data_IF_349934361746
#
_entry.id   IF_349934361746
#
_cell.length_a   1.000
_cell.length_b   1.000
_cell.length_c   1.000
_cell.angle_alpha   90.00
_cell.angle_beta   90.00
_cell.angle_gamma   90.00
#
_symmetry.space_group_name_H-M   'P 1'
#
loop_
_entity.id
_entity.type
_entity.pdbx_description
1 polymer ?
#
# COMPACT_ATOMS: atom_id res chain seq x y z
N UNK A 1 -28.55 -18.69 3.52
CA UNK A 1 -27.81 -17.65 3.80
C UNK A 1 -26.88 -17.34 3.15
N UNK A 2 -27.09 -17.85 3.21
CA UNK A 2 -25.88 -17.15 3.24
C UNK A 2 -25.72 -16.80 3.23
N UNK A 3 -25.70 -17.06 2.66
CA UNK A 3 -24.62 -16.44 2.81
C UNK A 3 -24.05 -15.48 2.65
N UNK A 4 -24.81 -16.19 2.36
CA UNK A 4 -24.23 -16.08 2.49
C UNK A 4 -23.55 -15.48 2.11
N UNK A 5 -23.75 -15.87 2.14
CA UNK A 5 -23.02 -15.40 2.43
C UNK A 5 -22.72 -15.45 2.09
N UNK A 6 -22.62 -15.57 1.76
CA UNK A 6 -21.56 -16.20 2.20
C UNK A 6 -20.65 -16.01 2.08
N UNK A 7 -20.88 -16.32 2.24
CA UNK A 7 -20.53 -16.66 2.44
C UNK A 7 -19.53 -17.28 1.79
N UNK A 8 -19.49 -17.15 1.13
CA UNK A 8 -18.75 -17.90 1.04
C UNK A 8 -17.60 -18.25 1.82
N UNK A 9 -17.36 -19.24 1.98
CA UNK A 9 -16.17 -19.68 2.71
C UNK A 9 -14.86 -20.28 2.02
N UNK A 10 -14.51 -19.56 2.02
CA UNK A 10 -12.91 -19.66 1.36
C UNK A 10 -12.51 -20.69 1.99
N UNK A 11 -12.21 -21.53 1.72
CA UNK A 11 -11.79 -22.59 1.98
C UNK A 11 -9.98 -22.41 1.70
N UNK A 12 -9.45 -21.97 2.60
CA UNK A 12 -7.93 -21.72 2.18
C UNK A 12 -7.60 -20.65 1.71
N UNK A 13 -8.26 -19.48 2.80
CA UNK A 13 -8.15 -17.97 3.35
C UNK A 13 -8.26 -17.05 2.44
N UNK A 14 -7.79 -15.85 2.21
CA UNK A 14 -8.22 -14.79 1.63
C UNK A 14 -7.62 -14.61 0.42
N UNK A 15 -8.99 -14.01 -0.37
CA UNK A 15 -8.55 -13.39 -1.23
C UNK A 15 -9.06 -12.16 -1.79
N UNK A 16 -8.35 -11.06 -2.45
CA UNK A 16 -8.41 -9.70 -1.84
C UNK A 16 -7.41 -8.87 -3.34
N UNK A 17 -8.14 -7.75 -3.95
CA UNK A 17 -7.71 -7.35 -4.89
C UNK A 17 -7.24 -5.88 -4.03
N UNK A 18 -5.99 -5.55 -4.13
CA UNK A 18 -5.34 -3.92 -3.78
C UNK A 18 -4.05 -3.60 -4.85
N UNK A 19 -3.41 -2.71 -4.33
CA UNK A 19 -1.99 -2.05 -5.34
C UNK A 19 -0.91 -2.64 -4.60
N UNK A 20 0.21 -2.79 -5.16
CA UNK A 20 1.41 -3.12 -3.93
C UNK A 20 2.11 -1.70 -5.11
N UNK A 21 2.53 -0.84 -3.84
CA UNK A 21 3.85 0.42 -4.31
C UNK A 21 5.30 0.00 -3.79
N UNK A 22 6.10 0.41 -4.75
CA UNK A 22 7.44 0.57 -4.46
C UNK A 22 7.28 2.20 -3.79
N UNK A 23 8.30 1.50 -2.37
CA UNK A 23 9.21 2.63 -1.66
C UNK A 23 10.34 3.17 -1.40
N UNK A 24 11.20 4.12 -1.74
CA UNK A 24 12.37 4.68 -1.51
C UNK A 24 12.69 5.24 -0.53
N UNK A 25 13.66 4.89 0.11
CA UNK A 25 14.46 5.83 1.32
C UNK A 25 14.88 7.28 0.86
N UNK A 26 15.11 7.39 -0.94
CA UNK A 26 16.50 8.16 -1.46
C UNK A 26 15.96 9.54 -0.90
N UNK A 27 14.63 10.02 -0.50
CA UNK A 27 14.41 11.11 -0.29
C UNK A 27 14.16 11.87 1.37
N UNK A 28 14.48 10.22 2.47
CA UNK A 28 14.01 10.37 3.49
C UNK A 28 15.79 10.64 3.96
N UNK A 29 15.17 11.12 5.44
CA UNK A 29 16.86 10.91 6.09
C UNK A 29 17.35 9.93 6.48
N UNK A 30 18.41 9.93 7.41
CA UNK A 30 19.16 8.35 7.65
C UNK A 30 18.07 7.14 8.13
N UNK A 31 17.21 7.85 8.99
CA UNK A 31 16.08 6.88 9.65
C UNK A 31 15.54 6.29 8.62
N UNK A 32 15.18 6.64 7.57
CA UNK A 32 14.58 6.31 6.46
C UNK A 32 12.99 6.25 6.84
N UNK A 33 11.89 6.07 5.13
CA UNK A 33 11.00 6.42 5.26
C UNK A 33 9.34 6.17 6.46
N UNK A 34 9.56 4.57 6.72
CA UNK A 34 8.73 4.23 7.82
C UNK A 34 9.21 4.69 8.96
N UNK A 35 10.35 5.09 9.72
CA UNK A 35 10.41 5.98 10.65
C UNK A 35 9.62 7.18 10.38
N UNK A 36 9.85 7.96 9.75
CA UNK A 36 9.53 9.07 9.97
C UNK A 36 7.73 9.12 10.15
N UNK A 37 7.02 8.46 9.62
CA UNK A 37 5.89 7.87 9.11
C UNK A 37 5.50 7.17 9.91
N UNK A 38 6.24 6.78 11.14
CA UNK A 38 5.59 5.99 12.43
C UNK A 38 5.65 6.84 13.42
N UNK A 39 6.58 7.96 13.71
CA UNK A 39 6.49 8.98 14.27
C UNK A 39 5.56 9.73 14.39
N UNK A 40 4.77 10.07 13.27
CA UNK A 40 3.64 11.10 12.85
C UNK A 40 2.49 9.77 13.79
N UNK A 41 2.34 8.49 13.45
CA UNK A 41 1.37 7.89 13.66
C UNK A 41 1.09 7.61 15.33
N UNK A 42 2.87 7.50 16.06
CA UNK A 42 2.53 7.42 17.23
C UNK A 42 1.94 9.01 17.97
N UNK A 43 2.33 10.08 17.22
CA UNK A 43 1.73 11.43 17.97
C UNK A 43 0.22 11.37 17.30
N UNK A 44 -0.23 11.23 16.41
CA UNK A 44 -1.45 11.69 16.25
C UNK A 44 -2.68 10.60 15.86
N UNK A 45 -2.19 8.94 15.78
CA UNK A 45 -2.92 8.03 15.33
C UNK A 45 -2.58 7.38 13.49
N UNK A 46 -2.35 9.12 12.80
CA UNK A 46 -2.19 8.55 11.16
C UNK A 46 -1.15 9.82 11.01
N UNK A 47 -1.19 8.74 9.79
CA UNK A 47 0.26 9.31 9.13
C UNK A 47 -0.47 9.49 7.20
N UNK A 48 -0.50 10.75 6.60
CA UNK A 48 -0.61 10.51 5.18
C UNK A 48 0.62 10.51 4.35
N UNK A 49 0.67 9.26 3.75
CA UNK A 49 1.62 8.88 2.81
C UNK A 49 1.38 9.47 1.74
N UNK A 50 2.57 10.42 0.84
CA UNK A 50 2.14 10.52 -0.59
C UNK A 50 3.03 9.89 -1.48
N UNK A 51 2.11 9.51 -2.32
CA UNK A 51 3.26 8.64 -3.85
C UNK A 51 3.78 9.37 -4.64
N UNK A 52 4.77 9.76 -4.70
CA UNK A 52 5.14 10.75 -5.88
C UNK A 52 4.98 10.45 -7.37
N UNK A 53 5.21 11.40 -8.16
CA UNK A 53 4.56 10.78 -9.65
C UNK A 53 2.83 10.99 -9.94
N UNK A 54 2.91 10.42 -10.92
CA UNK A 54 1.47 9.94 -11.49
C UNK A 54 0.78 9.74 -10.33
N UNK A 55 -0.90 10.03 -11.02
CA UNK A 55 -2.22 9.96 -10.16
C UNK A 55 -2.26 7.98 -10.26
N UNK A 56 -2.84 7.03 -9.33
CA UNK A 56 -2.98 5.97 -9.50
C UNK A 56 -4.53 5.71 -9.97
N UNK A 57 -4.97 4.74 -10.44
CA UNK A 57 -6.82 4.20 -11.24
C UNK A 57 -7.34 4.28 -9.39
N UNK A 58 -7.92 4.81 -9.38
CA UNK A 58 -8.49 4.98 -7.93
C UNK A 58 -9.65 3.52 -7.87
N UNK A 59 -10.09 3.37 -8.65
CA UNK A 59 -11.34 2.24 -8.53
C UNK A 59 -10.89 0.94 -7.34
N UNK A 60 -9.69 0.31 -7.45
CA UNK A 60 -9.13 -0.64 -7.07
C UNK A 60 -9.46 -0.02 -5.63
N UNK A 61 -8.35 1.34 -5.58
CA UNK A 61 -8.39 1.78 -4.32
C UNK A 61 -9.83 1.87 -3.27
N UNK A 62 -10.61 2.97 -4.21
CA UNK A 62 -12.02 2.47 -3.16
C UNK A 62 -12.87 1.35 -3.27
N UNK A 63 -12.69 0.24 -3.76
CA UNK A 63 -12.91 -1.10 -3.90
C UNK A 63 -12.25 -1.66 -2.22
N UNK A 64 -10.73 -1.60 -2.02
CA UNK A 64 -10.58 -1.66 -0.63
C UNK A 64 -11.49 -0.77 0.43
N UNK A 65 -11.63 0.70 0.32
CA UNK A 65 -11.84 1.23 1.38
C UNK A 65 -13.31 0.53 1.62
N UNK A 66 -13.86 -0.63 0.91
CA UNK A 66 -15.27 -0.89 1.35
C UNK A 66 -14.94 -1.66 2.05
N UNK A 67 -14.18 -2.55 1.97
CA UNK A 67 -13.43 -3.85 2.91
C UNK A 67 -13.56 -3.16 4.52
N UNK A 68 -13.47 -4.27 5.14
CA UNK A 68 -13.34 -4.19 6.51
C UNK A 68 -12.17 -3.82 7.33
N UNK A 69 -11.03 -3.88 6.36
CA UNK A 69 -9.46 -3.36 6.76
C UNK A 69 -9.12 -2.98 5.43
N UNK A 70 -8.72 -2.25 4.94
CA UNK A 70 -8.15 -1.88 3.68
C UNK A 70 -6.56 -1.34 4.09
N UNK A 71 -6.20 -2.15 2.81
CA UNK A 71 -4.95 -1.81 2.93
C UNK A 71 -4.16 -2.32 1.29
N UNK A 72 -2.80 -1.62 1.33
CA UNK A 72 -1.94 -1.76 0.42
C UNK A 72 -1.07 -2.54 0.57
N UNK A 73 -0.17 -3.28 -0.31
CA UNK A 73 1.73 -3.76 -0.03
C UNK A 73 2.21 -2.69 -0.61
N UNK A 74 3.42 -2.34 0.05
CA UNK A 74 4.76 -1.77 0.20
C UNK A 74 5.75 -2.28 0.07
N UNK A 75 6.80 -2.20 -1.34
CA UNK A 75 7.68 -3.38 -1.47
C UNK A 75 8.71 -2.12 -1.51
N UNK A 76 10.18 -2.47 -1.67
CA UNK A 76 11.40 -1.91 -1.98
C UNK A 76 12.03 -2.88 -2.58
N UNK A 77 12.93 -2.54 -4.13
CA UNK A 77 13.89 -3.18 -4.29
C UNK A 77 14.87 -3.31 -3.59
N UNK A 78 15.63 -4.89 -3.56
CA UNK A 78 16.85 -5.21 -2.93
C UNK A 78 16.47 -5.34 -1.48
N UNK A 79 15.77 -5.83 -1.23
CA UNK A 79 14.76 -5.59 0.60
C UNK A 79 13.55 -6.49 0.60
N UNK A 80 13.94 -8.03 1.27
CA UNK A 80 12.29 -8.81 1.36
C UNK A 80 11.58 -8.03 1.93
N UNK A 81 12.21 -6.93 2.64
CA UNK A 81 10.79 -5.87 3.84
C UNK A 81 9.81 -5.52 2.98
N UNK A 82 8.83 -6.07 3.21
CA UNK A 82 7.40 -5.66 2.70
C UNK A 82 6.59 -5.49 4.10
N UNK A 83 5.69 -4.26 3.65
CA UNK A 83 4.86 -4.65 4.88
C UNK A 83 3.30 -4.38 3.91
N UNK A 84 1.74 -4.29 4.83
CA UNK A 84 0.43 -4.41 4.76
C UNK A 84 0.65 -3.04 5.52
N UNK A 85 0.05 -2.01 4.66
CA UNK A 85 -0.17 -0.92 5.02
C UNK A 85 -1.50 -0.66 5.25
N UNK A 86 -2.21 -0.80 6.37
CA UNK A 86 -3.64 -0.52 6.93
C UNK A 86 -3.73 1.41 6.54
N UNK A 87 -4.96 1.50 5.74
CA UNK A 87 -5.22 2.96 5.70
C UNK A 87 -6.71 3.35 5.84
N UNK A 88 -7.28 4.36 5.83
CA UNK A 88 -8.81 4.29 6.36
C UNK A 88 -9.06 5.81 4.98
N UNK A 89 -8.20 6.40 4.37
CA UNK A 89 -8.60 7.43 3.34
C UNK A 89 -7.92 7.48 2.48
N UNK A 90 -8.38 8.41 1.42
CA UNK A 90 -7.40 8.46 0.09
C UNK A 90 -8.04 9.68 -0.36
N UNK A 91 -7.22 10.46 -1.18
CA UNK A 91 -7.09 11.73 -1.94
C UNK A 91 -6.21 11.91 -2.63
N UNK A 92 -6.74 12.65 -3.63
CA UNK A 92 -5.91 12.79 -4.81
C UNK A 92 -5.80 14.18 -5.18
N UNK A 93 -6.87 15.04 -4.46
CA UNK A 93 -6.95 16.69 -5.35
C UNK A 93 -6.44 17.27 -4.21
N UNK A 94 -6.21 16.98 -3.09
CA UNK A 94 -5.91 17.87 -1.89
C UNK A 94 -4.70 17.69 -1.30
N UNK A 95 -4.62 19.14 -1.01
CA UNK A 95 -2.47 17.80 0.26
C UNK A 95 -3.40 18.23 1.70
N UNK A 96 -2.97 17.45 2.54
CA UNK A 96 -3.44 16.88 3.55
C UNK A 96 -2.87 18.58 4.67
N UNK A 97 -3.16 17.81 5.64
CA UNK A 97 -2.56 19.02 6.63
C UNK A 97 -1.53 18.64 6.87
N UNK A 98 0.13 19.82 7.05
CA UNK A 98 1.35 19.44 6.27
C UNK A 98 1.81 18.84 8.12
N UNK A 99 0.78 19.00 9.26
CA UNK A 99 1.80 18.42 10.26
C UNK A 99 1.25 16.76 10.38
N UNK A 100 0.81 16.14 9.32
CA UNK A 100 -0.17 14.97 9.28
C UNK A 100 0.97 14.02 8.10
N UNK A 101 2.10 15.04 7.93
CA UNK A 101 3.07 14.89 6.75
C UNK A 101 4.53 14.54 6.95
N UNK A 102 5.89 13.39 6.76
CA UNK A 102 6.67 13.35 7.13
C UNK A 102 7.60 14.69 6.72
N UNK A 103 8.44 15.31 7.71
CA UNK A 103 8.82 16.57 7.38
C UNK A 103 9.56 16.82 6.15
N UNK A 104 10.32 15.37 6.22
CA UNK A 104 10.87 15.85 4.66
C UNK A 104 10.81 16.17 3.95
N UNK A 105 9.78 16.00 3.51
CA UNK A 105 8.92 16.08 2.13
C UNK A 105 7.56 17.21 1.87
N UNK A 106 7.78 17.98 3.27
CA UNK A 106 6.54 18.90 2.77
C UNK A 106 6.89 19.62 1.85
N UNK A 107 7.52 20.09 1.46
CA UNK A 107 7.78 21.34 0.49
C UNK A 107 7.40 20.65 -1.05
N UNK A 108 7.61 19.51 -0.89
CA UNK A 108 7.41 18.44 -1.91
C UNK A 108 5.86 18.18 -2.31
N UNK A 109 4.80 18.58 -1.83
CA UNK A 109 3.50 17.99 -2.12
C UNK A 109 3.00 18.28 -2.96
N UNK A 110 3.60 19.41 -3.89
CA UNK A 110 3.36 19.30 -5.16
C UNK A 110 3.20 18.59 -6.13
N UNK A 111 4.43 17.72 -6.03
CA UNK A 111 4.57 16.53 -6.58
C UNK A 111 4.47 15.25 -5.76
N UNK A 112 3.28 15.30 -5.71
CA UNK A 112 2.64 13.77 -4.98
C UNK A 112 1.43 14.11 -6.03
N UNK A 113 1.23 12.68 -6.10
CA UNK A 113 0.04 12.36 -6.88
C UNK A 113 -1.23 11.82 -6.28
N UNK A 114 -0.78 11.04 -5.41
CA UNK A 114 -2.00 10.81 -4.23
C UNK A 114 -1.63 10.40 -2.76
N UNK A 115 -2.39 10.43 -2.02
CA UNK A 115 -1.93 10.88 -0.67
C UNK A 115 -3.00 9.46 0.15
N UNK A 116 -2.21 8.17 1.25
CA UNK A 116 -3.35 7.58 2.33
C UNK A 116 -3.13 7.70 3.03
N UNK A 117 -4.27 8.01 4.11
CA UNK A 117 -4.44 8.28 5.24
C UNK A 117 -3.76 6.82 5.97
N UNK A 118 -2.73 6.78 6.33
CA UNK A 118 -2.42 5.47 6.78
C UNK A 118 -2.27 5.27 8.24
N UNK A 119 -2.69 4.33 9.35
CA UNK A 119 -3.02 4.18 10.51
C UNK A 119 -1.93 2.90 11.12
N UNK A 120 -1.64 1.94 10.16
CA UNK A 120 -0.50 0.95 10.51
C UNK A 120 0.45 0.44 9.42
N UNK A 121 1.80 0.11 9.80
CA UNK A 121 2.29 -0.42 9.04
C UNK A 121 2.70 -1.87 9.33
N UNK A 122 2.18 -2.87 8.98
CA UNK A 122 2.72 -4.44 9.40
C UNK A 122 2.93 -4.97 8.53
N UNK A 123 4.46 -5.72 8.84
CA UNK A 123 5.22 -6.39 8.55
C UNK A 123 4.44 -7.60 7.57
N UNK A 124 4.79 -7.80 6.50
CA UNK A 124 4.04 -8.94 5.37
C UNK A 124 4.79 -10.56 5.74
N UNK A 125 4.18 -11.46 5.35
CA UNK A 125 4.67 -12.86 5.12
C UNK A 125 5.99 -12.84 4.53
N UNK A 126 7.20 -13.97 4.64
CA UNK A 126 8.39 -13.59 3.90
C UNK A 126 7.82 -14.35 2.13
N UNK A 127 6.62 -14.75 2.15
CA UNK A 127 6.25 -15.62 0.69
C UNK A 127 5.39 -14.48 -0.11
N UNK A 128 5.03 -13.11 0.62
CA UNK A 128 3.81 -12.38 0.21
C UNK A 128 3.66 -11.86 -1.66
N UNK A 129 5.24 -12.32 -1.95
CA UNK A 129 5.31 -11.80 -3.16
C UNK A 129 4.72 -12.66 -4.42
N UNK A 130 5.34 -14.29 -3.88
CA UNK A 130 4.56 -15.25 -4.49
C UNK A 130 3.29 -15.59 -4.19
N UNK A 131 2.48 -14.81 -3.69
CA UNK A 131 1.11 -14.75 -2.96
C UNK A 131 0.45 -13.82 -3.78
N UNK A 132 1.25 -12.88 -4.44
CA UNK A 132 0.17 -11.65 -5.14
C UNK A 132 0.74 -12.00 -6.91
N UNK A 133 -0.57 -11.82 -7.47
CA UNK A 133 -0.96 -11.70 -9.05
C UNK A 133 -0.86 -10.27 -9.41
N UNK A 134 -0.20 -10.34 -10.54
CA UNK A 134 -0.42 -8.73 -11.44
C UNK A 134 -1.50 -9.01 -12.30
N UNK A 135 -2.79 -8.24 -12.04
CA UNK A 135 -4.25 -8.31 -12.84
C UNK A 135 -4.29 -8.56 -14.58
N UNK A 136 -3.48 -7.47 -15.04
CA UNK A 136 -3.10 -7.02 -16.26
C UNK A 136 -2.18 -8.55 -16.99
N UNK A 137 -1.58 -9.29 -16.07
CA UNK A 137 -0.47 -10.27 -16.78
C UNK A 137 -0.77 -11.93 -16.21
N UNK A 138 -1.37 -11.61 -15.10
CA UNK A 138 -1.32 -13.33 -14.36
C UNK A 138 -0.15 -13.28 -13.74
N UNK A 139 1.30 -13.02 -13.77
CA UNK A 139 2.39 -13.45 -13.19
C UNK A 139 2.17 -13.04 -12.39
N UNK A 140 3.11 -13.62 -11.05
CA UNK A 140 3.35 -13.34 -9.57
C UNK A 140 4.06 -12.03 -9.55
N UNK A 141 3.96 -11.34 -8.34
CA UNK A 141 4.47 -10.32 -8.29
C UNK A 141 6.01 -10.09 -8.47
N UNK A 142 6.23 -11.67 -7.58
CA UNK A 142 7.48 -11.56 -7.32
C UNK A 142 8.36 -11.46 -9.08
N UNK A 143 8.16 -12.47 -10.21
CA UNK A 143 8.50 -12.26 -11.14
C UNK A 143 8.07 -10.82 -11.95
N UNK A 144 6.85 -10.26 -11.68
CA UNK A 144 7.04 -8.90 -12.61
C UNK A 144 7.55 -7.69 -12.35
N UNK A 145 7.78 -8.15 -10.69
CA UNK A 145 8.57 -6.72 -9.53
C UNK A 145 10.09 -6.56 -10.43
N UNK A 146 10.64 -8.14 -10.81
CA UNK A 146 11.82 -8.32 -11.47
C UNK A 146 12.20 -7.90 -12.95
N UNK A 147 10.82 -7.20 -13.35
CA UNK A 147 11.09 -7.17 -14.73
C UNK A 147 10.67 -6.13 -15.15
N UNK A 148 10.08 -5.04 -14.30
CA UNK A 148 9.28 -3.99 -14.07
C UNK A 148 9.61 -3.07 -13.53
N UNK A 149 9.89 -1.89 -13.69
CA UNK A 149 10.22 -0.78 -12.49
C UNK A 149 9.11 0.18 -12.39
N UNK A 150 7.50 -0.69 -12.48
CA UNK A 150 6.33 0.05 -12.28
C UNK A 150 6.50 0.64 -10.94
N UNK A 151 6.13 1.95 -10.64
CA UNK A 151 6.17 2.36 -9.45
C UNK A 151 4.69 1.81 -8.89
N UNK A 152 3.52 1.24 -9.27
CA UNK A 152 2.58 0.09 -8.63
C UNK A 152 2.26 -0.91 -8.92
N UNK A 153 1.67 -1.81 -8.95
CA UNK A 153 1.17 -2.81 -9.34
C UNK A 153 -0.38 -2.84 -9.20
N UNK A 154 -1.16 -3.32 -9.95
CA UNK A 154 -2.45 -3.91 -9.82
C UNK A 154 -2.55 -5.27 -9.06
N UNK A 155 -2.82 -5.88 -7.83
CA UNK A 155 -2.80 -7.08 -7.82
C UNK A 155 -3.37 -7.66 -7.44
N UNK A 156 -3.91 -9.22 -7.13
CA UNK A 156 -4.61 -10.14 -6.46
C UNK A 156 -3.46 -10.85 -5.82
N UNK A 157 -3.92 -10.85 -4.50
CA UNK A 157 -3.71 -11.39 -3.16
C UNK A 157 -4.27 -12.52 -2.71
N UNK A 158 -3.57 -13.67 -2.98
CA UNK A 158 -4.15 -15.03 -2.13
C UNK A 158 -3.51 -15.44 -0.93
N UNK A 159 -4.06 -15.46 0.25
CA UNK A 159 -3.66 -15.62 1.36
C UNK A 159 -3.42 -17.13 1.71
N UNK A 160 -2.81 -17.32 2.96
CA UNK A 160 -2.85 -18.65 3.28
C UNK A 160 -3.81 -19.61 3.35
N UNK A 161 -3.51 -20.83 3.43
CA UNK A 161 -4.65 -22.21 3.36
C UNK A 161 -4.77 -22.51 4.35
#
# INVERSE_FOLDING_TARGET
>A
MDNYGKTVICVGGEIMKTIALRYSDNYAPEEGMLYHHKQIIEKYGYVWYGKFGNRISKEIIEEQMKSNDPKFLLIKSGTPERYWVHFNDFQQNEIPELDKIPEYYRKETDKVGCWFKITNFERAENDVMSRCFVLSSGDSLSLASKHSMNPYFKIEYRGEE
#
